data_IF_446899913417
#
_entry.id   IF_446899913417
#
_cell.length_a   1.000
_cell.length_b   1.000
_cell.length_c   1.000
_cell.angle_alpha   90.00
_cell.angle_beta   90.00
_cell.angle_gamma   90.00
#
_symmetry.space_group_name_H-M   'P 1'
#
loop_
_entity.id
_entity.type
_entity.pdbx_description
1 polymer ?
#
# COMPACT_ATOMS: atom_id res chain seq x y z
N UNK A 1 -49.95 -2.30 -11.96
CA UNK A 1 -49.57 -3.15 -10.86
C UNK A 1 -48.20 -3.82 -11.85
N UNK A 2 -48.39 -5.15 -12.53
CA UNK A 2 -47.20 -6.16 -12.97
C UNK A 2 -46.05 -4.95 -14.09
N UNK A 3 -46.64 -3.90 -15.16
CA UNK A 3 -46.23 -3.38 -15.56
C UNK A 3 -44.96 -2.63 -14.96
N UNK A 4 -45.67 -1.92 -13.81
CA UNK A 4 -44.89 -1.14 -12.78
C UNK A 4 -43.48 -1.75 -12.00
N UNK A 5 -43.87 -2.98 -11.89
CA UNK A 5 -43.38 -3.42 -11.00
C UNK A 5 -41.69 -4.11 -11.78
N UNK A 6 -42.04 -4.65 -13.46
CA UNK A 6 -41.41 -4.41 -14.51
C UNK A 6 -40.26 -3.48 -15.05
N UNK A 7 -40.95 -2.40 -15.14
CA UNK A 7 -40.26 -1.04 -15.02
C UNK A 7 -39.42 -0.78 -14.18
N UNK A 8 -40.26 -1.01 -12.63
CA UNK A 8 -39.23 -0.72 -11.97
C UNK A 8 -38.14 -1.45 -11.66
N UNK A 9 -38.25 -2.67 -11.49
CA UNK A 9 -37.35 -4.05 -11.63
C UNK A 9 -35.88 -3.34 -12.86
N UNK A 10 -36.22 -3.13 -13.85
CA UNK A 10 -35.47 -2.80 -15.06
C UNK A 10 -34.67 -1.52 -14.83
N UNK A 11 -35.44 -0.37 -13.54
CA UNK A 11 -34.61 0.65 -13.44
C UNK A 11 -33.72 0.29 -12.36
N UNK A 12 -34.13 -0.05 -11.48
CA UNK A 12 -33.22 -1.13 -10.62
C UNK A 12 -31.97 -1.86 -11.32
N UNK A 13 -31.91 -2.68 -11.96
CA UNK A 13 -31.52 -3.40 -12.76
C UNK A 13 -30.26 -2.66 -13.77
N UNK A 14 -30.70 -1.47 -14.39
CA UNK A 14 -30.22 -0.84 -14.75
C UNK A 14 -29.21 -0.05 -13.98
N UNK A 15 -29.43 0.81 -13.00
CA UNK A 15 -28.92 1.76 -11.82
C UNK A 15 -27.35 0.73 -11.14
N UNK A 16 -28.04 -1.00 -10.94
CA UNK A 16 -26.81 -1.45 -10.21
C UNK A 16 -25.73 -1.77 -11.61
N UNK A 17 -26.34 -1.85 -12.65
CA UNK A 17 -25.11 -2.39 -13.90
C UNK A 17 -24.49 -1.28 -14.38
N UNK A 18 -25.10 0.34 -14.31
CA UNK A 18 -24.15 1.63 -14.45
C UNK A 18 -23.26 1.92 -13.73
N UNK A 19 -22.74 1.71 -12.61
CA UNK A 19 -20.83 1.57 -11.71
C UNK A 19 -20.03 0.46 -12.01
N UNK A 20 -20.31 -0.39 -12.44
CA UNK A 20 -19.38 -1.54 -12.60
C UNK A 20 -19.19 -1.35 -14.66
N UNK A 21 -19.93 -0.71 -15.30
CA UNK A 21 -20.31 -0.29 -16.83
C UNK A 21 -18.99 1.00 -16.47
N UNK A 22 -19.56 1.96 -15.97
CA UNK A 22 -18.36 3.41 -16.13
C UNK A 22 -17.25 3.24 -15.54
N UNK A 23 -16.72 2.06 -14.39
CA UNK A 23 -15.41 1.92 -13.80
C UNK A 23 -14.65 0.97 -14.84
N UNK A 24 -15.46 -0.15 -16.05
CA UNK A 24 -14.92 -0.70 -16.76
C UNK A 24 -14.31 0.76 -18.01
N UNK A 25 -15.08 1.48 -18.09
CA UNK A 25 -15.03 2.67 -19.17
C UNK A 25 -14.19 3.39 -18.75
N UNK A 26 -13.76 3.57 -17.58
CA UNK A 26 -12.11 3.99 -17.29
C UNK A 26 -11.05 3.39 -16.97
N UNK A 27 -10.85 1.80 -16.82
CA UNK A 27 -9.78 1.09 -16.99
C UNK A 27 -9.73 0.97 -18.07
N UNK A 28 -10.14 1.17 -19.05
CA UNK A 28 -9.83 1.33 -20.92
C UNK A 28 -8.80 1.97 -21.09
N UNK A 29 -7.30 1.00 -21.78
CA UNK A 29 -6.39 1.78 -22.15
C UNK A 29 -5.16 1.55 -20.89
N UNK A 30 -5.55 0.65 -20.22
CA UNK A 30 -4.89 0.40 -19.11
C UNK A 30 -4.56 1.70 -17.75
N UNK A 31 -6.17 1.79 -17.50
CA UNK A 31 -6.21 3.37 -16.91
C UNK A 31 -6.54 4.83 -17.59
N UNK A 32 -6.09 5.12 -18.70
CA UNK A 32 -6.21 5.70 -19.76
C UNK A 32 -7.09 6.90 -19.85
N UNK A 33 -8.56 5.94 -19.90
CA UNK A 33 -9.92 6.30 -19.23
C UNK A 33 -9.71 7.28 -17.66
N UNK A 34 -9.25 7.03 -17.01
CA UNK A 34 -8.81 7.71 -15.31
C UNK A 34 -8.70 9.23 -15.84
N UNK A 35 -7.66 9.87 -16.67
CA UNK A 35 -6.84 11.19 -17.51
C UNK A 35 -8.38 11.90 -17.99
N UNK A 36 -9.30 11.29 -18.05
CA UNK A 36 -10.64 12.05 -18.41
C UNK A 36 -11.30 12.81 -17.11
N UNK A 37 -10.43 12.51 -15.92
CA UNK A 37 -10.69 13.74 -14.80
C UNK A 37 -9.11 14.59 -14.88
N UNK A 38 -8.72 15.56 -14.46
CA UNK A 38 -7.51 16.17 -14.46
C UNK A 38 -6.53 16.08 -13.42
N UNK A 39 -7.85 15.70 -12.42
CA UNK A 39 -6.85 15.71 -11.05
C UNK A 39 -5.78 14.32 -11.09
N UNK A 40 -6.57 13.61 -11.56
CA UNK A 40 -5.69 11.90 -12.30
C UNK A 40 -4.27 12.65 -13.05
N UNK A 41 -4.37 12.97 -13.85
CA UNK A 41 -3.45 13.03 -14.51
C UNK A 41 -2.00 13.19 -14.29
N UNK A 42 -1.35 14.07 -13.07
CA UNK A 42 -0.28 14.04 -12.76
C UNK A 42 0.28 12.19 -12.24
N UNK A 43 -1.01 11.53 -11.38
CA UNK A 43 -0.54 10.09 -11.05
C UNK A 43 -0.08 9.19 -12.16
N UNK A 44 -1.10 9.49 -13.31
CA UNK A 44 -1.12 9.07 -14.44
C UNK A 44 0.35 9.15 -15.34
N UNK A 45 0.55 9.92 -15.27
CA UNK A 45 2.21 10.86 -15.56
C UNK A 45 3.18 10.11 -14.50
N UNK A 46 3.23 9.97 -13.75
CA UNK A 46 3.93 9.63 -12.87
C UNK A 46 3.94 7.94 -13.02
N UNK A 47 2.86 7.32 -13.17
CA UNK A 47 2.57 5.70 -13.01
C UNK A 47 3.49 5.36 -14.64
N UNK A 48 2.93 6.07 -15.64
CA UNK A 48 3.87 5.64 -17.17
C UNK A 48 5.04 6.20 -17.18
N UNK A 49 5.80 6.90 -16.34
CA UNK A 49 7.31 7.24 -16.08
C UNK A 49 8.22 6.02 -14.94
N UNK A 50 7.04 5.64 -14.26
CA UNK A 50 7.25 4.46 -13.00
C UNK A 50 7.93 3.49 -13.63
N UNK A 51 8.68 2.38 -13.05
CA UNK A 51 9.28 1.04 -13.16
C UNK A 51 7.94 0.16 -13.36
N UNK A 52 6.34 0.91 -12.92
CA UNK A 52 5.30 -0.22 -12.95
C UNK A 52 4.74 0.40 -14.76
N UNK A 53 4.99 1.37 -15.18
CA UNK A 53 4.50 1.95 -16.83
C UNK A 53 3.50 0.69 -17.26
N UNK A 54 4.05 -0.26 -17.42
CA UNK A 54 3.20 -1.37 -18.03
C UNK A 54 2.07 -2.11 -17.42
N UNK A 55 1.86 -1.69 -16.55
CA UNK A 55 1.08 -2.13 -15.17
C UNK A 55 -0.64 -1.34 -15.50
N UNK A 56 -1.49 -2.25 -15.65
CA UNK A 56 -2.71 -1.64 -15.66
C UNK A 56 -2.92 -1.25 -13.56
N UNK A 57 -3.41 0.08 -13.98
CA UNK A 57 -4.53 0.49 -12.43
C UNK A 57 -4.82 -0.17 -11.53
N UNK A 58 -5.91 -1.04 -12.52
CA UNK A 58 -6.90 -2.20 -11.65
C UNK A 58 -6.34 -2.93 -10.89
N UNK A 59 -4.54 -3.39 -11.58
CA UNK A 59 -4.13 -4.40 -11.23
C UNK A 59 -3.58 -4.49 -9.76
N UNK A 60 -3.74 -3.20 -9.03
CA UNK A 60 -3.69 -2.59 -8.03
C UNK A 60 -4.51 -2.22 -6.92
N UNK A 61 -5.18 -1.35 -7.87
CA UNK A 61 -6.26 -0.81 -6.94
C UNK A 61 -8.33 -1.53 -6.97
N UNK A 62 -7.70 -2.71 -7.92
CA UNK A 62 -9.09 -3.28 -7.91
C UNK A 62 -9.17 -2.55 -9.38
N UNK A 63 -10.62 -3.33 -9.83
CA UNK A 63 -11.07 -3.27 -11.27
C UNK A 63 -12.17 -3.25 -11.39
N UNK A 64 -13.14 -3.45 -12.55
CA UNK A 64 -14.91 -2.47 -12.52
C UNK A 64 -15.41 -3.99 -12.37
N UNK A 65 -15.11 -4.55 -12.41
CA UNK A 65 -15.51 -6.72 -11.96
C UNK A 65 -15.56 -7.06 -10.69
N UNK A 66 -14.39 -6.40 -9.60
CA UNK A 66 -14.88 -6.74 -8.56
C UNK A 66 -15.92 -6.66 -7.85
N UNK A 67 -16.15 -7.30 -6.88
CA UNK A 67 -17.52 -7.54 -5.91
C UNK A 67 -17.51 -6.38 -4.74
N UNK A 68 -16.54 -6.34 -4.41
CA UNK A 68 -16.08 -5.41 -3.62
C UNK A 68 -17.09 -3.69 -3.78
N UNK A 69 -17.86 -3.76 -2.82
CA UNK A 69 -18.94 -2.61 -2.82
C UNK A 69 -18.06 -1.46 -2.58
N UNK A 70 -17.14 -1.41 -1.70
CA UNK A 70 -16.19 -0.41 -1.20
C UNK A 70 -15.75 0.28 -2.56
N UNK A 71 -15.18 -0.94 -3.67
CA UNK A 71 -14.32 -0.08 -4.90
C UNK A 71 -15.18 0.81 -5.16
N UNK A 72 -16.48 0.21 -5.97
CA UNK A 72 -17.59 1.16 -6.66
C UNK A 72 -18.07 2.16 -5.82
N UNK A 73 -18.77 2.17 -4.40
CA UNK A 73 -19.08 2.85 -3.72
C UNK A 73 -17.62 4.42 -3.74
N UNK A 74 -16.25 4.03 -3.35
CA UNK A 74 -15.38 5.39 -3.25
C UNK A 74 -15.22 5.85 -4.81
N UNK A 75 -15.62 4.92 -5.57
CA UNK A 75 -15.42 5.39 -7.30
C UNK A 75 -16.66 6.25 -7.51
N UNK A 76 -17.84 6.54 -6.76
CA UNK A 76 -18.95 7.32 -6.82
C UNK A 76 -18.90 8.35 -6.01
N UNK A 77 -18.14 7.95 -4.85
CA UNK A 77 -18.08 9.17 -4.12
C UNK A 77 -16.61 10.30 -4.47
N UNK A 78 -16.02 9.82 -5.50
CA UNK A 78 -14.97 10.52 -6.27
C UNK A 78 -15.71 11.33 -7.01
N UNK A 79 -16.47 10.74 -8.15
CA UNK A 79 -17.09 11.57 -8.88
C UNK A 79 -18.32 12.51 -8.09
N UNK A 80 -18.64 12.13 -7.25
CA UNK A 80 -19.40 13.08 -6.44
C UNK A 80 -18.89 14.71 -6.00
N UNK A 81 -17.74 14.29 -4.99
CA UNK A 81 -16.70 15.23 -4.92
C UNK A 81 -16.30 15.57 -5.86
N UNK A 82 -16.12 15.49 -6.70
CA UNK A 82 -15.36 16.54 -8.06
C UNK A 82 -16.06 17.44 -8.55
N UNK A 83 -17.76 17.16 -8.55
CA UNK A 83 -18.83 17.71 -9.32
C UNK A 83 -18.90 18.85 -8.43
N UNK A 84 -18.50 18.76 -7.08
CA UNK A 84 -19.03 19.47 -5.84
C UNK A 84 -18.08 20.70 -5.57
N UNK A 85 -16.95 19.96 -6.46
CA UNK A 85 -15.45 20.94 -6.21
C UNK A 85 -15.32 20.46 -4.27
N UNK A 86 -15.63 19.60 -3.86
CA UNK A 86 -14.92 19.18 -2.30
C UNK A 86 -14.18 17.98 -2.54
N UNK A 87 -13.04 18.59 -3.18
CA UNK A 87 -11.67 17.56 -3.47
C UNK A 87 -10.62 18.26 -2.15
N UNK A 88 -10.13 17.42 -1.77
CA UNK A 88 -8.82 17.62 -0.48
C UNK A 88 -7.53 18.08 -1.41
N UNK A 89 -6.77 18.60 -0.78
CA UNK A 89 -5.74 19.43 -1.46
C UNK A 89 -4.92 18.29 -1.58
N UNK A 90 -4.47 17.21 -1.09
CA UNK A 90 -3.74 15.73 -1.42
C UNK A 90 -3.98 14.68 -2.03
N UNK A 91 -4.69 14.16 -2.35
CA UNK A 91 -5.44 13.14 -2.98
C UNK A 91 -4.16 11.85 -2.90
N UNK A 92 -4.05 11.25 -1.20
CA UNK A 92 -3.98 10.09 -0.34
C UNK A 92 -4.78 9.02 -0.59
N UNK A 93 -4.08 7.55 -0.22
CA UNK A 93 -5.17 6.30 0.01
C UNK A 93 -5.11 6.77 1.37
N UNK A 94 -6.30 5.93 2.08
CA UNK A 94 -6.58 5.38 3.24
C UNK A 94 -5.75 4.26 3.51
N UNK A 95 -5.24 4.25 5.14
CA UNK A 95 -4.96 2.96 5.67
C UNK A 95 -5.58 1.45 4.68
N UNK A 96 -6.17 0.89 5.14
CA UNK A 96 -7.31 0.07 4.73
C UNK A 96 -6.99 0.09 2.87
N UNK A 97 -7.06 1.03 2.08
CA UNK A 97 -5.99 0.72 1.00
C UNK A 97 -5.09 0.34 0.22
N UNK A 98 -4.13 0.74 1.47
CA UNK A 98 -2.80 0.52 1.22
C UNK A 98 -2.57 -0.97 1.68
N UNK A 99 -3.36 -1.16 2.94
CA UNK A 99 -3.07 -2.35 3.63
C UNK A 99 -3.47 -3.49 2.48
N UNK A 100 -5.05 -3.53 2.22
CA UNK A 100 -5.43 -4.31 0.52
C UNK A 100 -4.05 -4.44 -0.66
N UNK A 101 -3.45 -3.39 -0.97
CA UNK A 101 -2.77 -3.28 -1.85
C UNK A 101 -1.71 -4.47 -1.71
N UNK A 102 -1.35 -4.71 -0.70
CA UNK A 102 0.08 -5.30 -0.21
C UNK A 102 -0.41 -7.22 -0.91
N UNK A 103 -1.94 -7.64 -0.61
CA UNK A 103 -1.55 -8.91 -1.55
C UNK A 103 -1.75 -8.77 -3.24
N UNK A 104 -1.90 -7.26 -3.81
CA UNK A 104 -1.77 -7.32 -4.90
C UNK A 104 -0.20 -7.40 -5.28
N UNK A 105 0.57 -6.68 -4.53
CA UNK A 105 2.09 -7.15 -4.12
C UNK A 105 2.60 -8.36 -4.82
N UNK A 106 2.08 -8.81 -3.64
CA UNK A 106 2.40 -10.47 -3.49
C UNK A 106 2.59 -11.67 -5.06
N UNK A 107 1.20 -11.10 -5.78
CA UNK A 107 0.86 -11.52 -6.94
C UNK A 107 2.03 -11.54 -7.98
N UNK A 108 2.95 -10.31 -7.99
CA UNK A 108 4.24 -10.90 -8.78
C UNK A 108 5.40 -10.81 -7.87
N UNK A 109 5.51 -10.24 -6.63
CA UNK A 109 6.67 -10.45 -5.93
C UNK A 109 6.69 -11.35 -4.45
N UNK A 110 6.60 -12.18 -4.83
CA UNK A 110 5.73 -13.25 -4.19
C UNK A 110 7.32 -13.53 -3.14
N UNK A 111 8.60 -13.52 -3.53
CA UNK A 111 9.97 -14.07 -2.97
C UNK A 111 10.26 -12.41 -1.80
N UNK A 112 9.22 -11.30 -2.66
CA UNK A 112 9.88 -10.39 -1.43
C UNK A 112 8.68 -10.33 -0.30
N UNK A 113 7.51 -10.73 -0.49
CA UNK A 113 6.49 -10.90 0.12
C UNK A 113 6.90 -11.74 1.13
N UNK A 114 7.42 -13.36 0.89
CA UNK A 114 7.46 -14.02 1.87
C UNK A 114 8.74 -13.33 2.66
N UNK A 115 9.68 -12.72 2.04
CA UNK A 115 10.49 -12.21 3.48
C UNK A 115 10.38 -11.09 4.57
N UNK A 116 9.69 -10.17 3.66
CA UNK A 116 8.47 -8.84 3.95
C UNK A 116 7.61 -9.89 5.40
N UNK A 117 7.20 -11.23 5.02
CA UNK A 117 6.35 -11.67 6.09
C UNK A 117 6.87 -12.75 6.89
N UNK A 118 8.13 -13.39 6.69
CA UNK A 118 8.55 -14.12 8.06
C UNK A 118 9.63 -13.58 8.64
N UNK A 119 10.27 -11.45 8.36
CA UNK A 119 10.56 -10.72 8.80
C UNK A 119 9.36 -9.93 10.52
N UNK A 120 10.35 -9.30 11.29
CA UNK A 120 9.45 -7.96 11.53
C UNK A 120 9.01 -7.23 11.24
N UNK A 121 9.22 -6.89 9.64
CA UNK A 121 8.19 -5.77 9.06
C UNK A 121 6.67 -6.37 8.80
N UNK A 122 6.42 -7.51 8.97
CA UNK A 122 4.76 -7.94 8.83
C UNK A 122 4.33 -7.51 10.12
N UNK A 123 5.03 -7.33 11.37
CA UNK A 123 4.13 -7.25 12.55
C UNK A 123 2.97 -6.38 12.57
N UNK A 124 2.19 -6.73 13.80
CA UNK A 124 0.80 -6.27 13.42
C UNK A 124 0.72 -4.81 14.49
N UNK A 125 -0.18 -4.22 14.52
CA UNK A 125 -0.66 -3.02 15.42
C UNK A 125 -0.37 -3.61 16.95
N UNK A 126 -1.29 -4.63 17.25
CA UNK A 126 -1.18 -5.27 18.39
C UNK A 126 0.50 -5.56 18.87
N UNK A 127 0.99 -6.36 18.36
CA UNK A 127 2.12 -6.48 18.20
C UNK A 127 3.95 -5.26 18.62
N UNK A 128 3.15 -4.29 17.73
CA UNK A 128 4.02 -2.67 18.08
C UNK A 128 3.69 -1.91 18.88
N UNK A 129 2.24 -1.65 19.15
CA UNK A 129 2.05 -0.91 20.35
C UNK A 129 1.31 -1.10 21.23
N UNK A 130 1.27 -2.31 21.47
CA UNK A 130 0.66 -3.54 23.23
C UNK A 130 1.95 -3.63 23.39
N UNK A 131 3.18 -3.88 23.01
CA UNK A 131 4.09 -4.41 23.93
C UNK A 131 4.41 -3.43 25.20
N UNK A 132 4.54 -4.00 26.49
CA UNK A 132 4.01 -3.60 27.66
C UNK A 132 5.16 -3.82 27.89
N UNK A 133 6.91 -4.28 27.75
CA UNK A 133 8.32 -4.02 28.37
C UNK A 133 8.73 -2.67 27.70
N UNK A 134 8.34 -3.04 25.97
CA UNK A 134 8.89 -1.50 25.29
C UNK A 134 8.04 -0.36 25.66
N UNK A 135 6.88 -0.04 25.71
CA UNK A 135 6.06 0.87 26.37
C UNK A 135 5.62 1.37 27.43
N UNK A 136 6.73 0.41 28.79
CA UNK A 136 7.20 0.82 30.17
C UNK A 136 8.30 1.86 29.86
N UNK A 137 8.99 0.90 28.78
CA UNK A 137 10.28 1.78 28.77
C UNK A 137 10.55 3.24 28.36
N UNK A 138 9.46 3.38 26.65
CA UNK A 138 9.18 4.46 25.99
C UNK A 138 8.02 4.69 26.46
N UNK A 139 7.69 5.91 25.90
CA UNK A 139 6.35 6.35 26.07
C UNK A 139 5.90 6.42 24.42
N UNK A 140 4.66 6.22 24.21
CA UNK A 140 3.64 6.43 22.58
C UNK A 140 3.72 7.59 22.55
N UNK A 141 4.32 7.95 21.34
CA UNK A 141 4.05 9.10 20.62
C UNK A 141 4.31 9.16 19.05
N UNK A 142 3.35 10.38 18.07
CA UNK A 142 2.90 10.74 17.07
C UNK A 142 4.27 9.55 16.03
N UNK A 143 5.53 9.91 16.75
CA UNK A 143 6.53 9.68 15.78
C UNK A 143 7.04 8.56 15.33
N UNK A 144 6.06 7.69 15.92
CA UNK A 144 6.16 6.23 16.18
C UNK A 144 5.29 5.67 14.65
N UNK A 145 4.52 6.62 14.24
CA UNK A 145 3.65 6.58 13.18
C UNK A 145 4.56 6.85 12.00
N UNK A 146 5.68 7.35 12.07
CA UNK A 146 6.49 7.82 10.77
C UNK A 146 6.64 6.23 10.21
N UNK A 147 6.80 5.29 10.67
CA UNK A 147 7.14 3.99 9.84
C UNK A 147 5.96 2.93 10.22
N UNK A 148 5.29 3.20 11.81
CA UNK A 148 4.82 2.11 12.10
C UNK A 148 3.31 2.69 12.01
N UNK A 149 2.75 2.43 10.60
CA UNK A 149 1.14 3.10 10.37
C UNK A 149 1.67 4.67 9.87
N UNK A 150 2.18 4.41 9.10
CA UNK A 150 2.20 5.56 8.13
C UNK A 150 1.44 6.47 7.41
N UNK A 151 0.47 5.39 6.81
CA UNK A 151 -0.86 5.44 6.47
C UNK A 151 -1.99 5.72 7.23
N UNK A 152 -1.87 5.20 8.53
CA UNK A 152 -3.13 5.61 9.42
C UNK A 152 -3.34 6.98 9.83
N UNK A 153 -4.84 7.03 9.62
CA UNK A 153 -5.70 8.83 9.80
C UNK A 153 -5.92 9.18 10.94
N UNK A 154 -4.68 9.58 11.62
CA UNK A 154 -4.59 10.03 13.00
C UNK A 154 -3.37 10.14 13.89
N UNK A 155 -2.96 10.38 15.26
CA UNK A 155 -2.45 10.62 15.89
C UNK A 155 -2.42 9.41 16.81
N UNK A 156 -1.39 9.12 17.66
CA UNK A 156 -0.67 8.23 18.82
C UNK A 156 -2.30 7.95 19.62
N UNK A 157 -2.66 8.67 19.92
CA UNK A 157 -4.03 9.33 20.84
C UNK A 157 -5.20 8.95 20.21
N UNK A 158 -5.17 8.84 19.27
CA UNK A 158 -6.62 7.75 17.96
C UNK A 158 -6.31 6.56 17.87
N UNK A 159 -5.30 5.73 18.03
CA UNK A 159 -4.62 4.65 18.15
C UNK A 159 -4.16 3.79 19.28
N UNK A 160 -4.21 4.09 20.13
CA UNK A 160 -3.62 3.70 21.40
C UNK A 160 -4.17 4.39 22.58
N UNK A 161 -5.01 3.94 23.74
CA UNK A 161 -4.89 4.58 25.07
C UNK A 161 -5.04 3.91 26.13
N UNK A 162 -3.99 4.05 27.63
CA UNK A 162 -4.19 5.39 27.86
C UNK A 162 -2.15 5.90 27.14
N UNK A 163 -2.03 7.05 26.40
CA UNK A 163 -0.27 7.12 26.06
C UNK A 163 0.38 7.60 27.15
N UNK A 164 0.40 7.15 28.00
CA UNK A 164 1.56 6.63 29.17
C UNK A 164 2.66 5.71 29.26
N UNK A 165 3.35 5.98 30.32
CA UNK A 165 4.29 4.51 30.53
C UNK A 165 4.30 3.32 31.56
N UNK A 166 2.70 3.76 32.12
CA UNK A 166 2.18 2.73 32.62
C UNK A 166 1.13 1.83 32.64
N UNK A 167 0.55 1.85 31.33
CA UNK A 167 -0.39 1.43 30.81
C UNK A 167 -1.77 1.05 31.55
N UNK A 168 -2.43 -0.30 31.58
CA UNK A 168 -2.43 -0.83 30.20
C UNK A 168 -2.68 -0.36 28.79
N UNK A 169 -2.08 -0.54 28.42
CA UNK A 169 -2.59 0.02 27.05
C UNK A 169 -3.41 -0.92 25.98
N UNK A 170 -4.60 -0.12 25.39
CA UNK A 170 -5.55 -0.84 24.77
C UNK A 170 -5.80 -0.20 23.21
N UNK A 171 -5.96 -0.89 22.02
CA UNK A 171 -6.39 -0.28 20.82
C UNK A 171 -7.76 0.25 21.02
N UNK A 172 -7.40 2.15 20.38
CA UNK A 172 -8.97 1.80 20.36
C UNK A 172 -9.61 2.03 19.05
N UNK A 173 -8.71 1.10 18.07
CA UNK A 173 -9.41 0.68 17.25
C UNK A 173 -9.24 -0.72 16.51
N UNK A 174 -10.01 -1.80 17.55
CA UNK A 174 -9.73 -3.10 17.23
C UNK A 174 -9.54 -3.81 15.77
N UNK A 175 -10.11 -3.11 14.59
CA UNK A 175 -10.42 -3.59 13.36
C UNK A 175 -8.53 -3.34 12.81
N UNK A 176 -8.21 -2.74 13.52
CA UNK A 176 -6.59 -2.64 13.09
C UNK A 176 -5.44 -4.21 13.34
N UNK A 177 -6.18 -4.34 14.59
CA UNK A 177 -5.21 -5.35 15.70
C UNK A 177 -3.81 -6.52 15.10
N UNK A 178 -4.78 -6.92 13.91
CA UNK A 178 -4.07 -8.00 13.44
C UNK A 178 -3.83 -7.19 11.98
N UNK A 179 -3.91 -6.51 11.61
CA UNK A 179 -3.15 -5.57 10.06
C UNK A 179 -1.64 -5.34 10.56
N UNK A 180 -1.17 -5.80 9.42
CA UNK A 180 0.55 -5.19 9.62
C UNK A 180 0.67 -3.65 9.59
N UNK A 181 1.70 -3.13 10.68
CA UNK A 181 1.85 -1.71 11.07
C UNK A 181 2.77 -1.42 9.94
N UNK A 182 3.48 -1.89 8.96
CA UNK A 182 3.86 -1.52 7.80
C UNK A 182 3.98 -2.50 6.66
N UNK A 183 2.80 -2.02 6.06
CA UNK A 183 3.14 -2.69 4.83
C UNK A 183 4.02 -2.04 3.84
N UNK A 184 4.12 -2.77 2.64
CA UNK A 184 5.14 -2.24 1.72
C UNK A 184 5.31 -1.30 1.13
N UNK A 185 4.37 -0.56 0.85
CA UNK A 185 4.36 1.47 0.89
C UNK A 185 4.68 2.12 1.82
N UNK A 186 5.22 1.57 3.20
CA UNK A 186 5.78 2.27 3.94
C UNK A 186 7.42 2.96 3.75
N UNK A 187 7.39 1.89 2.67
CA UNK A 187 8.93 1.91 2.47
C UNK A 187 9.24 1.97 0.61
N UNK A 188 8.43 1.34 0.05
CA UNK A 188 8.38 1.15 -1.09
C UNK A 188 7.53 2.16 -2.09
N UNK A 189 8.63 3.00 -2.44
CA UNK A 189 8.21 3.99 -4.12
C UNK A 189 7.21 3.47 -5.13
N UNK A 190 6.33 3.02 -5.09
CA UNK A 190 6.30 2.55 -6.33
C UNK A 190 5.97 3.56 -7.87
N UNK A 191 6.24 4.72 -7.85
CA UNK A 191 6.15 5.72 -8.76
C UNK A 191 7.45 6.22 -9.27
N UNK A 192 8.66 5.38 -8.49
CA UNK A 192 9.83 5.78 -8.86
C UNK A 192 10.20 5.60 -10.09
N UNK A 193 10.95 6.74 -10.43
CA UNK A 193 11.23 6.80 -12.11
C UNK A 193 12.21 5.63 -12.23
N UNK A 194 11.88 5.31 -13.67
CA UNK A 194 12.60 3.74 -13.63
C UNK A 194 12.90 3.99 -15.56
N UNK A 195 14.03 4.21 -15.68
CA UNK A 195 14.90 3.77 -16.97
C UNK A 195 14.05 2.66 -17.70
N UNK A 196 13.72 2.52 -18.77
CA UNK A 196 13.72 0.97 -19.42
C UNK A 196 14.99 0.55 -19.77
N UNK A 197 15.38 -0.26 -19.53
CA UNK A 197 16.89 -1.08 -19.61
C UNK A 197 16.92 -1.66 -20.88
N UNK A 198 17.35 -1.07 -21.51
CA UNK A 198 17.73 -1.50 -23.11
C UNK A 198 18.34 -2.99 -23.16
N UNK A 199 18.16 -3.59 -23.80
CA UNK A 199 18.73 -5.02 -24.46
C UNK A 199 19.60 -4.63 -25.11
N UNK A 200 21.21 -5.06 -25.15
CA UNK A 200 22.30 -4.47 -25.30
C UNK A 200 22.89 -5.86 -26.49
N UNK A 201 23.07 -5.72 -27.46
CA UNK A 201 22.64 -6.81 -28.46
C UNK A 201 24.21 -7.54 -27.81
N UNK A 202 24.86 -8.35 -28.90
CA UNK A 202 26.31 -9.21 -28.72
C UNK A 202 27.42 -8.45 -28.03
N UNK A 203 27.09 -7.08 -27.78
CA UNK A 203 28.40 -6.23 -27.20
C UNK A 203 27.72 -6.18 -25.77
N UNK A 204 26.65 -6.43 -25.57
CA UNK A 204 26.24 -6.43 -23.72
C UNK A 204 26.76 -7.64 -22.60
N UNK A 205 27.16 -8.99 -23.33
CA UNK A 205 27.54 -10.29 -23.27
C UNK A 205 28.39 -9.77 -22.21
N UNK A 206 28.30 -10.19 -21.01
CA UNK A 206 29.25 -10.61 -19.46
C UNK A 206 29.68 -11.79 -19.26
N UNK A 207 30.99 -12.22 -19.95
CA UNK A 207 31.48 -13.11 -19.50
C UNK A 207 30.93 -13.80 -18.35
N UNK A 208 30.56 -15.47 -18.45
CA UNK A 208 30.13 -16.15 -17.32
C UNK A 208 30.85 -15.86 -16.04
N UNK A 209 31.91 -16.04 -15.80
CA UNK A 209 32.71 -15.32 -14.51
C UNK A 209 32.77 -13.66 -13.83
N UNK A 210 32.32 -13.29 -15.20
CA UNK A 210 32.06 -11.53 -14.69
C UNK A 210 30.57 -11.05 -14.78
N UNK A 211 29.21 -12.28 -15.12
CA UNK A 211 28.55 -11.93 -14.46
C UNK A 211 28.01 -11.77 -12.99
N UNK A 212 26.77 -11.19 -12.55
CA UNK A 212 26.76 -10.87 -11.70
C UNK A 212 25.97 -12.36 -11.06
N UNK A 213 26.71 -13.01 -10.21
CA UNK A 213 26.12 -14.27 -9.70
C UNK A 213 24.93 -13.53 -9.16
N UNK A 214 23.28 -14.22 -9.39
CA UNK A 214 22.13 -13.86 -9.56
C UNK A 214 22.51 -13.40 -8.21
N UNK A 215 22.26 -12.49 -7.23
CA UNK A 215 22.33 -11.69 -6.27
C UNK A 215 21.20 -12.40 -5.71
N UNK A 216 20.99 -13.67 -4.73
CA UNK A 216 19.71 -14.31 -4.36
C UNK A 216 18.97 -12.42 -3.70
N UNK A 217 18.03 -12.36 -4.24
CA UNK A 217 16.98 -11.57 -3.52
C UNK A 217 16.95 -11.10 -1.52
N UNK A 218 17.80 -10.19 -1.28
CA UNK A 218 18.08 -10.17 -0.07
C UNK A 218 18.11 -11.00 1.35
N UNK A 219 17.94 -12.55 0.96
CA UNK A 219 17.70 -13.32 2.07
C UNK A 219 18.24 -14.31 2.74
N UNK A 220 19.55 -14.10 2.64
CA UNK A 220 20.46 -14.83 3.32
C UNK A 220 21.95 -14.13 3.25
N UNK A 221 22.26 -13.07 4.09
CA UNK A 221 23.23 -13.68 4.91
C UNK A 221 23.50 -12.46 6.35
N UNK A 222 23.03 -12.72 7.78
CA UNK A 222 23.44 -11.80 9.17
C UNK A 222 24.99 -12.06 9.34
N UNK A 223 25.65 -10.67 8.63
CA UNK A 223 27.16 -10.91 8.90
C UNK A 223 28.04 -9.69 7.92
N UNK A 224 27.96 -8.63 8.16
CA UNK A 224 29.03 -7.56 7.64
C UNK A 224 29.88 -7.38 6.45
N UNK A 225 30.51 -6.25 5.61
CA UNK A 225 30.46 -4.90 6.53
C UNK A 225 30.90 -4.64 4.79
N UNK A 226 30.37 -3.34 4.13
CA UNK A 226 30.55 -2.79 4.05
C UNK A 226 29.27 -1.53 3.26
N UNK A 227 29.48 -0.71 3.92
CA UNK A 227 28.76 0.46 3.53
C UNK A 227 28.70 1.03 2.09
N UNK A 228 27.55 1.29 1.24
CA UNK A 228 27.37 1.88 0.38
C UNK A 228 26.40 1.62 -0.17
N UNK A 229 24.78 1.68 0.41
CA UNK A 229 23.56 1.66 0.23
C UNK A 229 22.71 2.91 0.68
N UNK A 230 22.08 3.46 0.38
CA UNK A 230 21.33 4.73 1.26
C UNK A 230 20.26 4.33 1.70
N UNK A 231 20.50 3.32 1.99
CA UNK A 231 18.50 2.81 3.05
C UNK A 231 18.80 3.41 4.43
N UNK A 232 19.11 5.03 4.76
CA UNK A 232 19.30 5.74 5.57
C UNK A 232 18.23 6.16 5.99
N UNK A 233 17.12 5.77 5.72
CA UNK A 233 15.79 6.63 6.21
C UNK A 233 14.83 6.23 7.04
N UNK A 234 14.97 4.52 7.21
CA UNK A 234 14.53 3.88 8.88
C UNK A 234 15.09 3.74 9.42
N UNK A 235 16.39 4.69 9.81
CA UNK A 235 16.82 4.75 11.40
C UNK A 235 16.03 5.11 12.54
N UNK A 236 14.63 4.64 13.15
CA UNK A 236 14.50 4.80 14.70
C UNK A 236 15.56 4.26 15.52
N UNK A 237 16.46 5.15 16.01
CA UNK A 237 17.24 5.72 17.16
C UNK A 237 16.58 4.15 18.39
N UNK A 238 15.61 4.16 18.82
CA UNK A 238 15.12 2.99 20.17
C UNK A 238 14.65 1.56 19.08
N UNK A 239 14.41 1.29 17.85
CA UNK A 239 14.06 0.23 17.84
C UNK A 239 15.41 -0.93 17.67
N UNK A 240 16.67 -0.56 17.47
CA UNK A 240 17.75 -1.29 17.63
C UNK A 240 18.20 -1.97 18.79
N UNK A 241 17.49 -1.86 19.82
CA UNK A 241 17.80 -2.45 21.04
C UNK A 241 16.57 -3.35 21.38
N UNK A 242 16.09 -4.26 20.63
CA UNK A 242 15.30 -5.28 20.62
C UNK A 242 15.45 -6.24 20.68
N UNK A 243 16.03 -6.85 21.75
CA UNK A 243 16.61 -8.34 22.04
C UNK A 243 15.99 -9.60 20.86
N UNK A 244 16.57 -10.47 20.76
CA UNK A 244 15.63 -11.19 19.15
C UNK A 244 15.23 -12.07 20.50
N UNK A 245 13.78 -12.72 19.64
CA UNK A 245 13.00 -13.15 20.47
C UNK A 245 13.53 -14.59 20.79
N UNK A 246 13.71 -15.23 22.24
CA UNK A 246 14.29 -16.04 22.94
C UNK A 246 13.18 -17.24 21.88
N UNK A 247 13.99 -18.09 21.25
CA UNK A 247 13.78 -19.66 20.60
C UNK A 247 12.39 -20.12 21.85
#
# INVERSE_FOLDING_TARGET
MKRILVVAGLVAAALVLIVPAASLYYETGSGKGCTSCHEMQPLYDEWNASSHRGIGCEKCHGGALTLDVSFHWNNATRVYSHVRGDLPEQIGFANNYVAAMTEQCKGCHRQEYAAWQSGPHSASYTRIFLDKKFNADNQPMDDCLRCHGMHFEGGIRDLIAPVNRAGPWRLLRPELANLPSMPCLTCHEMHREGQPMQKTDADGRVPGARQEIARPSLARSIAGPSDTFPWRSCRCRYCWKAPAPSR
#
